data_IF_904949209430
#
_entry.id   IF_904949209430
#
_cell.length_a   1.000
_cell.length_b   1.000
_cell.length_c   1.000
_cell.angle_alpha   90.00
_cell.angle_beta   90.00
_cell.angle_gamma   90.00
#
_symmetry.space_group_name_H-M   'P 1'
#
loop_
_entity.id
_entity.type
_entity.pdbx_description
1 polymer ?
#
# COMPACT_ATOMS: atom_id res chain seq x y z
N UNK A 1 11.24 -13.86 18.82
CA UNK A 1 11.90 -14.78 18.34
C UNK A 1 11.14 -15.35 16.87
N UNK A 2 12.11 -15.46 16.02
CA UNK A 2 11.65 -15.82 14.62
C UNK A 2 11.05 -17.13 14.27
N UNK A 3 10.10 -17.01 13.55
CA UNK A 3 9.38 -18.44 13.11
C UNK A 3 10.61 -19.52 12.51
N UNK A 4 10.77 -20.69 13.13
CA UNK A 4 11.96 -21.70 13.22
C UNK A 4 13.28 -20.62 12.47
N UNK A 5 13.82 -19.29 13.17
CA UNK A 5 14.80 -18.83 12.35
C UNK A 5 14.58 -18.60 11.32
N UNK A 6 13.60 -18.71 10.64
CA UNK A 6 13.31 -18.34 8.65
C UNK A 6 12.54 -17.36 8.42
N UNK A 7 11.17 -16.50 9.62
CA UNK A 7 10.56 -16.16 9.23
C UNK A 7 10.54 -15.26 10.72
N UNK A 8 10.71 -13.20 10.51
CA UNK A 8 10.40 -12.78 11.25
C UNK A 8 9.63 -11.28 10.95
N UNK A 9 8.39 -10.82 11.33
CA UNK A 9 7.80 -9.77 11.23
C UNK A 9 7.83 -8.69 12.21
N UNK A 10 7.40 -7.41 12.41
CA UNK A 10 7.32 -6.26 12.55
C UNK A 10 5.79 -5.71 12.63
N UNK A 11 5.48 -5.55 13.33
CA UNK A 11 4.21 -4.70 13.13
C UNK A 11 4.66 -3.12 13.48
N UNK A 12 4.24 -2.32 12.65
CA UNK A 12 4.38 -0.54 13.16
C UNK A 12 2.89 0.24 13.04
N UNK A 13 2.83 0.67 13.47
CA UNK A 13 1.68 1.59 13.88
C UNK A 13 2.14 3.05 14.00
N UNK A 14 1.57 3.77 12.96
CA UNK A 14 1.88 5.21 12.90
C UNK A 14 0.50 6.13 13.08
N UNK A 15 1.14 7.35 13.87
CA UNK A 15 -0.17 8.10 14.22
C UNK A 15 -1.36 8.62 14.11
N UNK A 16 -1.38 8.40 12.75
CA UNK A 16 -2.64 8.44 11.95
C UNK A 16 -3.35 7.38 11.80
N UNK A 17 -3.24 6.30 12.31
CA UNK A 17 -4.02 5.12 12.13
C UNK A 17 -3.54 4.04 11.47
N UNK A 18 -2.64 4.20 10.19
CA UNK A 18 -1.80 3.30 9.48
C UNK A 18 -0.96 2.44 10.38
N UNK A 19 -1.55 0.64 10.05
CA UNK A 19 -0.59 0.16 10.72
C UNK A 19 0.21 -0.74 9.41
N UNK A 20 1.64 -1.33 9.06
CA UNK A 20 2.10 -2.12 8.40
C UNK A 20 2.79 -3.28 9.09
N UNK A 21 2.58 -4.10 8.60
CA UNK A 21 3.50 -5.42 8.65
C UNK A 21 4.82 -5.77 7.79
N UNK A 22 5.70 -5.62 8.11
CA UNK A 22 6.77 -6.06 7.56
C UNK A 22 7.63 -7.90 8.29
N UNK A 23 7.29 -8.05 6.50
CA UNK A 23 7.91 -9.65 7.08
C UNK A 23 9.22 -9.90 6.24
N UNK A 24 10.25 -10.73 7.10
CA UNK A 24 11.54 -10.67 6.57
C UNK A 24 11.28 -12.21 6.52
N UNK A 25 11.99 -12.84 5.13
CA UNK A 25 11.75 -14.17 4.67
C UNK A 25 13.21 -14.91 4.66
N UNK A 26 13.70 -15.64 4.98
CA UNK A 26 14.90 -16.49 4.51
C UNK A 26 14.60 -17.81 4.09
N UNK A 27 13.78 -18.67 3.14
CA UNK A 27 13.61 -19.66 2.56
C UNK A 27 14.61 -20.85 2.46
N UNK A 28 14.43 -22.06 2.24
CA UNK A 28 15.06 -23.16 2.08
C UNK A 28 15.44 -23.39 0.84
N UNK A 29 16.44 -23.14 0.32
CA UNK A 29 16.84 -23.40 -1.07
C UNK A 29 16.69 -24.69 -1.61
N UNK A 30 16.70 -25.80 -0.42
CA UNK A 30 17.30 -27.38 -0.90
C UNK A 30 15.35 -27.88 -1.04
N UNK A 31 15.04 -28.15 -2.10
CA UNK A 31 13.88 -28.14 -2.63
C UNK A 31 13.61 -29.98 -2.22
N UNK A 32 14.09 -30.37 -1.79
CA UNK A 32 13.85 -31.58 -0.53
C UNK A 32 13.45 -31.88 0.42
N UNK A 33 13.74 -30.72 0.76
CA UNK A 33 13.27 -29.69 2.17
C UNK A 33 11.39 -29.68 1.89
N UNK A 34 10.80 -30.24 1.41
CA UNK A 34 9.33 -29.92 0.52
C UNK A 34 8.71 -29.62 1.90
N UNK A 35 8.31 -30.12 2.61
CA UNK A 35 7.40 -30.50 3.76
C UNK A 35 7.52 -29.05 4.78
N UNK A 36 9.18 -28.89 5.32
CA UNK A 36 9.22 -27.72 5.91
C UNK A 36 9.02 -26.35 4.77
N UNK A 37 9.64 -26.50 3.84
CA UNK A 37 9.26 -25.39 2.66
C UNK A 37 7.29 -24.98 2.60
N UNK A 38 6.30 -26.05 2.62
CA UNK A 38 5.31 -25.94 2.80
C UNK A 38 4.82 -25.65 3.85
N UNK A 39 4.83 -25.65 5.05
CA UNK A 39 5.00 -25.45 6.29
C UNK A 39 5.33 -23.79 6.84
N UNK A 40 6.36 -23.30 6.11
CA UNK A 40 6.76 -21.88 6.13
C UNK A 40 5.86 -20.96 5.04
N UNK A 41 5.73 -21.71 3.52
CA UNK A 41 4.68 -20.94 2.95
C UNK A 41 3.06 -21.00 3.32
N UNK A 42 2.86 -22.14 4.11
CA UNK A 42 1.96 -21.94 5.12
C UNK A 42 1.73 -20.80 6.02
N UNK A 43 2.65 -20.67 6.83
CA UNK A 43 2.81 -19.76 8.07
C UNK A 43 2.71 -18.13 7.48
N UNK A 44 3.22 -18.08 6.07
CA UNK A 44 3.62 -16.62 5.66
C UNK A 44 2.23 -16.36 4.97
N UNK A 45 1.48 -17.24 4.33
CA UNK A 45 0.03 -17.15 4.15
C UNK A 45 -1.43 -16.76 5.33
N UNK A 46 -0.76 -17.33 6.27
CA UNK A 46 -1.40 -17.07 7.87
C UNK A 46 -1.48 -16.12 7.70
N UNK A 47 -0.16 -15.20 7.93
CA UNK A 47 0.53 -13.74 8.59
C UNK A 47 -0.21 -12.86 7.87
N UNK A 48 0.02 -13.11 6.52
CA UNK A 48 -0.54 -11.82 5.39
C UNK A 48 -1.91 -12.07 5.92
N UNK A 49 -2.57 -13.06 5.90
CA UNK A 49 -4.33 -13.34 6.63
C UNK A 49 -4.57 -12.61 7.29
N UNK A 50 -3.62 -13.02 8.16
CA UNK A 50 -4.45 -11.85 9.85
C UNK A 50 -4.18 -10.68 10.11
N UNK A 51 -2.99 -10.19 9.32
CA UNK A 51 -2.65 -8.68 9.03
C UNK A 51 -3.61 -8.06 8.35
N UNK A 52 -4.17 -8.96 6.83
CA UNK A 52 -5.61 -8.52 6.18
C UNK A 52 -6.43 -8.55 6.63
N UNK A 53 -7.20 -8.95 8.13
CA UNK A 53 -8.32 -9.36 8.86
C UNK A 53 -8.24 -7.74 9.78
N UNK A 54 -6.97 -7.78 9.56
CA UNK A 54 -7.01 -6.22 10.71
C UNK A 54 -6.74 -4.81 10.11
N UNK A 55 -6.89 -5.14 8.66
CA UNK A 55 -6.54 -3.56 7.86
C UNK A 55 -5.05 -3.23 7.99
N UNK A 56 -4.05 -4.24 8.09
CA UNK A 56 -2.75 -3.96 8.22
C UNK A 56 -2.41 -3.96 7.15
N UNK A 57 -1.71 -3.14 6.05
CA UNK A 57 -0.62 -3.01 4.87
C UNK A 57 0.79 -4.01 4.75
N UNK A 58 0.91 -4.19 3.88
CA UNK A 58 1.90 -5.42 4.26
C UNK A 58 3.16 -5.18 3.47
N UNK A 59 4.49 -5.17 3.45
CA UNK A 59 5.34 -5.52 2.76
C UNK A 59 6.29 -6.89 3.41
N UNK A 60 6.41 -7.79 2.40
CA UNK A 60 7.20 -8.99 2.69
C UNK A 60 8.66 -8.76 1.63
N UNK A 61 9.88 -9.50 2.17
CA UNK A 61 10.79 -8.71 1.65
C UNK A 61 12.15 -9.88 2.52
N UNK A 62 12.86 -10.58 1.38
CA UNK A 62 14.08 -11.40 1.61
C UNK A 62 14.59 -12.21 0.99
N UNK A 63 15.25 -13.36 1.14
CA UNK A 63 15.57 -14.20 0.20
C UNK A 63 14.67 -15.46 0.13
N UNK A 64 13.90 -15.60 -0.90
CA UNK A 64 12.75 -16.33 -1.22
C UNK A 64 13.39 -17.58 -1.93
N UNK A 65 14.70 -18.08 -2.16
CA UNK A 65 15.26 -19.46 -2.58
C UNK A 65 14.31 -19.66 -3.73
N UNK A 66 13.20 -18.55 -4.56
CA UNK A 66 12.91 -19.17 -5.90
C UNK A 66 13.24 -18.13 -6.94
N UNK A 67 13.20 -18.91 -8.07
CA UNK A 67 13.75 -18.16 -9.26
C UNK A 67 12.10 -17.64 -9.84
N UNK A 68 12.41 -16.64 -10.26
CA UNK A 68 11.39 -15.45 -10.86
C UNK A 68 11.03 -15.89 -11.80
N UNK A 69 12.36 -15.89 -13.10
CA UNK A 69 12.29 -16.17 -14.05
C UNK A 69 11.80 -17.73 -14.55
N UNK A 70 12.21 -18.62 -13.98
CA UNK A 70 11.17 -20.09 -13.85
C UNK A 70 9.57 -20.20 -13.33
N UNK A 71 9.50 -19.27 -12.76
CA UNK A 71 8.00 -18.79 -12.11
C UNK A 71 7.44 -18.18 -13.13
N UNK A 72 7.83 -17.51 -13.88
CA UNK A 72 7.04 -16.21 -15.18
C UNK A 72 7.20 -17.97 -16.33
N UNK A 73 8.25 -18.69 -16.40
CA UNK A 73 7.86 -19.63 -17.54
C UNK A 73 7.30 -20.90 -17.42
N UNK A 74 6.84 -21.13 -15.59
CA UNK A 74 5.85 -21.90 -15.46
C UNK A 74 4.60 -21.76 -15.15
N UNK A 75 3.91 -20.64 -15.94
CA UNK A 75 2.24 -20.01 -15.71
C UNK A 75 1.28 -20.82 -16.03
N UNK A 76 1.50 -22.05 -16.75
CA UNK A 76 0.76 -23.13 -17.82
C UNK A 76 1.11 -24.29 -15.95
N UNK A 77 2.07 -24.53 -15.24
CA UNK A 77 2.15 -25.79 -14.80
C UNK A 77 2.28 -24.92 -13.09
N UNK A 78 0.92 -25.68 -12.25
CA UNK A 78 1.20 -25.51 -11.09
C UNK A 78 2.02 -26.05 -10.33
N UNK A 79 3.43 -26.07 -10.22
CA UNK A 79 4.07 -26.16 -9.51
C UNK A 79 4.62 -26.35 -8.35
N UNK A 80 4.45 -27.11 -7.21
CA UNK A 80 4.50 -26.50 -6.12
C UNK A 80 5.33 -25.62 -5.05
N UNK A 81 6.59 -25.59 -5.87
CA UNK A 81 7.57 -24.43 -5.50
C UNK A 81 7.29 -23.11 -5.29
N UNK A 82 6.56 -23.18 -6.84
CA UNK A 82 6.02 -21.60 -7.04
C UNK A 82 4.28 -21.12 -6.12
N UNK A 83 4.05 -21.91 -5.31
CA UNK A 83 2.80 -21.87 -4.47
C UNK A 83 2.91 -20.65 -3.38
N UNK A 84 4.12 -19.88 -3.10
CA UNK A 84 3.99 -18.85 -2.32
C UNK A 84 3.56 -17.63 -3.25
N UNK A 85 4.42 -17.46 -4.44
CA UNK A 85 4.16 -16.43 -5.77
C UNK A 85 2.73 -16.60 -6.15
N UNK A 86 2.08 -17.65 -6.14
CA UNK A 86 0.65 -17.22 -6.23
C UNK A 86 -0.20 -17.15 -5.35
N UNK A 87 0.30 -17.34 -4.03
CA UNK A 87 -0.40 -16.87 -2.94
C UNK A 87 -0.32 -15.30 -2.58
N UNK A 88 1.23 -14.69 -3.05
CA UNK A 88 1.05 -13.45 -2.74
C UNK A 88 0.51 -12.25 -3.72
N UNK A 89 0.27 -13.09 -5.01
CA UNK A 89 -0.72 -12.29 -6.27
C UNK A 89 -1.83 -12.64 -5.95
N UNK A 90 -2.60 -13.51 -4.95
CA UNK A 90 -3.66 -13.44 -4.86
C UNK A 90 -3.97 -12.89 -3.56
N UNK A 91 -3.34 -12.92 -2.51
CA UNK A 91 -3.51 -11.71 -1.44
C UNK A 91 -3.07 -10.16 -1.97
N UNK A 92 -3.03 -9.94 -3.52
CA UNK A 92 -3.04 -8.55 -4.17
C UNK A 92 -1.53 -7.82 -3.27
N UNK A 93 -0.24 -8.45 -3.00
CA UNK A 93 0.81 -8.00 -2.92
C UNK A 93 1.46 -8.09 -4.56
N UNK A 94 2.46 -7.26 -4.87
CA UNK A 94 2.91 -7.33 -6.18
C UNK A 94 5.08 -7.29 -6.00
N UNK A 95 5.28 -7.96 -7.14
CA UNK A 95 6.77 -7.93 -7.01
C UNK A 95 6.97 -6.44 -7.30
N UNK A 96 7.97 -5.59 -6.65
CA UNK A 96 8.37 -4.47 -7.19
C UNK A 96 9.16 -4.00 -7.94
N UNK A 97 10.42 -5.18 -7.66
CA UNK A 97 11.21 -4.33 -9.21
C UNK A 97 10.74 -4.41 -10.89
N UNK A 98 9.70 -5.37 -11.11
CA UNK A 98 8.93 -5.21 -12.47
C UNK A 98 7.96 -3.97 -12.64
N UNK A 99 8.08 -3.22 -11.19
CA UNK A 99 7.23 -2.02 -11.77
C UNK A 99 8.10 -0.95 -11.80
N UNK A 100 9.27 -0.98 -11.17
CA UNK A 100 10.38 0.10 -11.13
C UNK A 100 11.02 0.54 -12.01
N UNK A 101 11.75 -0.75 -12.52
CA UNK A 101 12.84 -0.82 -13.64
C UNK A 101 12.08 -1.66 -15.03
N UNK A 102 13.13 -1.04 -15.82
CA UNK A 102 12.86 -1.42 -16.87
C UNK A 102 13.75 -2.76 -18.18
N UNK A 103 14.66 -3.05 -17.01
CA UNK A 103 15.44 -4.16 -17.29
C UNK A 103 15.36 -5.26 -16.30
N UNK A 104 14.33 -5.11 -15.76
CA UNK A 104 13.96 -6.45 -14.78
C UNK A 104 14.63 -7.52 -14.74
N UNK A 105 14.64 -8.17 -16.31
CA UNK A 105 15.33 -9.41 -16.49
C UNK A 105 16.17 -9.67 -16.06
N UNK A 106 17.67 -8.35 -16.08
CA UNK A 106 18.82 -8.35 -15.81
C UNK A 106 19.26 -8.11 -14.73
N UNK A 107 18.04 -8.24 -13.70
CA UNK A 107 18.68 -7.65 -12.21
C UNK A 107 18.60 -8.92 -11.69
N UNK A 108 20.17 -9.46 -11.54
CA UNK A 108 20.06 -10.52 -10.80
C UNK A 108 20.11 -10.06 -9.21
N UNK A 109 20.46 -10.72 -8.42
CA UNK A 109 20.10 -10.81 -7.02
C UNK A 109 21.43 -11.69 -6.36
N UNK A 110 21.76 -12.91 -6.99
CA UNK A 110 22.36 -13.59 -6.92
C UNK A 110 23.61 -14.62 -7.65
N UNK A 111 24.41 -14.62 -7.27
CA UNK A 111 25.62 -14.54 -8.11
C UNK A 111 26.46 -16.04 -7.55
N UNK A 112 26.06 -17.22 -8.31
CA UNK A 112 26.84 -18.35 -7.77
C UNK A 112 27.94 -18.48 -7.73
N UNK A 113 28.72 -18.98 -7.18
CA UNK A 113 30.62 -19.39 -6.73
C UNK A 113 30.99 -20.10 -8.30
N UNK A 114 30.23 -21.18 -8.47
CA UNK A 114 30.51 -21.71 -9.70
C UNK A 114 29.96 -21.28 -11.09
N UNK A 115 31.14 -20.76 -11.53
CA UNK A 115 31.23 -19.64 -12.80
C UNK A 115 29.99 -20.46 -13.72
N UNK A 116 29.91 -21.70 -13.91
CA UNK A 116 28.98 -22.58 -15.05
C UNK A 116 27.99 -22.15 -14.41
N UNK A 117 27.39 -21.91 -13.53
CA UNK A 117 25.87 -21.50 -12.73
C UNK A 117 25.57 -19.58 -13.21
N UNK A 118 24.45 -20.00 -13.64
CA UNK A 118 23.75 -18.88 -14.47
C UNK A 118 23.38 -17.89 -12.61
N UNK A 119 23.85 -16.73 -12.90
CA UNK A 119 23.14 -15.20 -12.09
C UNK A 119 21.54 -15.78 -11.88
N UNK A 120 20.68 -15.35 -10.84
CA UNK A 120 19.28 -15.71 -10.31
C UNK A 120 19.02 -14.51 -9.90
N UNK A 121 17.65 -13.96 -9.93
CA UNK A 121 16.77 -13.29 -8.88
C UNK A 121 16.04 -13.97 -7.62
N UNK A 122 16.94 -13.86 -6.45
CA UNK A 122 16.18 -15.05 -5.51
C UNK A 122 15.28 -14.20 -4.50
N UNK A 123 16.30 -12.48 -4.54
CA UNK A 123 15.50 -11.97 -3.36
C UNK A 123 14.37 -10.69 -3.79
N UNK A 124 13.49 -10.70 -3.07
CA UNK A 124 12.78 -9.92 -3.25
C UNK A 124 11.95 -8.71 -2.05
N UNK A 125 11.42 -8.04 -2.62
CA UNK A 125 10.32 -7.53 -2.27
C UNK A 125 8.98 -7.33 -2.87
N UNK A 126 7.70 -7.52 -2.09
CA UNK A 126 6.74 -7.94 -2.36
C UNK A 126 5.78 -6.77 -1.23
N UNK A 127 4.99 -5.64 -1.85
CA UNK A 127 3.92 -4.89 -0.88
C UNK A 127 2.48 -4.97 -1.53
N UNK A 128 2.12 -4.39 -0.68
CA UNK A 128 0.49 -4.18 -0.93
C UNK A 128 0.06 -3.12 -1.68
N UNK A 129 -0.85 -3.39 -2.45
CA UNK A 129 -1.36 -2.13 -3.52
C UNK A 129 -1.10 -0.91 -2.70
N UNK A 130 -1.90 -0.63 -1.48
CA UNK A 130 -1.58 0.48 -0.36
C UNK A 130 -0.16 1.06 -0.56
N UNK A 131 0.94 0.02 -0.21
CA UNK A 131 2.26 0.46 -0.12
C UNK A 131 3.20 1.26 -1.44
N UNK A 132 2.44 0.54 -2.52
CA UNK A 132 3.09 0.57 -4.04
C UNK A 132 2.75 2.13 -4.32
N UNK A 133 1.70 2.61 -3.70
CA UNK A 133 0.77 4.15 -3.90
C UNK A 133 2.26 4.84 -3.22
N UNK A 134 2.67 4.11 -2.28
CA UNK A 134 3.44 5.06 -1.35
C UNK A 134 5.13 5.28 -1.60
N UNK A 135 5.69 4.15 -2.58
CA UNK A 135 6.62 4.07 -3.46
C UNK A 135 7.25 4.59 -3.91
N UNK A 136 8.20 5.17 -4.23
CA UNK A 136 9.32 6.24 -4.68
C UNK A 136 10.06 5.33 -6.27
N UNK A 137 10.79 4.20 -5.61
CA UNK A 137 11.35 3.16 -6.36
C UNK A 137 11.98 2.30 -5.84
N UNK A 138 11.99 1.27 -6.50
CA UNK A 138 12.94 -0.11 -6.28
C UNK A 138 14.37 -0.67 -7.36
N UNK A 139 15.50 -1.15 -6.37
CA UNK A 139 16.67 -1.63 -6.94
C UNK A 139 17.07 -2.23 -6.71
N UNK A 140 18.43 -3.23 -7.19
CA UNK A 140 18.87 -3.84 -6.56
C UNK A 140 20.50 -3.07 -6.56
N UNK A 141 21.19 -3.28 -5.46
CA UNK A 141 22.26 -2.25 -5.31
C UNK A 141 23.26 -3.44 -5.06
N UNK A 142 24.92 -3.51 -5.28
CA UNK A 142 25.89 -4.25 -4.74
C UNK A 142 26.17 -3.89 -3.02
N UNK A 143 27.03 -4.56 -2.54
CA UNK A 143 27.22 -4.47 -1.78
C UNK A 143 28.81 -4.68 -1.37
N UNK A 144 29.14 -3.20 -0.92
CA UNK A 144 30.78 -3.08 -1.22
C UNK A 144 30.82 -3.30 0.61
N UNK A 145 30.24 -3.40 1.49
CA UNK A 145 30.52 -3.39 2.66
C UNK A 145 30.68 -4.70 3.47
N UNK A 146 30.59 -5.60 3.00
CA UNK A 146 31.07 -7.36 3.24
C UNK A 146 30.91 -8.10 2.19
N UNK A 147 31.25 -9.27 2.48
CA UNK A 147 31.55 -10.29 1.04
C UNK A 147 30.23 -10.96 1.23
N UNK A 148 29.42 -11.18 0.35
CA UNK A 148 28.00 -11.73 0.03
C UNK A 148 28.00 -11.87 -1.66
N UNK A 149 27.02 -13.61 -1.58
CA UNK A 149 26.92 -13.88 -3.06
C UNK A 149 25.31 -13.20 -3.74
N UNK A 150 25.09 -12.40 -2.24
CA UNK A 150 23.49 -11.95 -2.46
C UNK A 150 23.95 -10.09 -2.89
N UNK A 151 23.16 -9.82 -3.72
CA UNK A 151 22.79 -8.06 -3.93
C UNK A 151 21.76 -7.91 -3.10
N UNK A 152 21.40 -6.15 -2.63
CA UNK A 152 20.62 -6.11 -1.71
C UNK A 152 19.15 -5.39 -2.48
N UNK A 153 18.15 -5.72 -2.45
CA UNK A 153 17.21 -5.14 -2.98
C UNK A 153 16.60 -4.12 -2.27
N UNK A 154 16.37 -3.15 -2.44
CA UNK A 154 15.98 -1.89 -2.25
C UNK A 154 14.54 -1.02 -2.53
N UNK A 155 14.14 -0.63 -1.38
CA UNK A 155 12.52 -0.22 -1.32
C UNK A 155 12.61 0.76 -0.87
N UNK A 156 12.36 2.26 -1.55
CA UNK A 156 12.31 3.81 -1.19
C UNK A 156 10.75 3.92 -1.14
N UNK A 157 10.44 3.88 0.12
CA UNK A 157 9.04 4.85 0.17
C UNK A 157 9.21 6.48 0.54
N UNK A 158 8.14 7.24 0.75
CA UNK A 158 7.65 8.04 0.80
C UNK A 158 7.26 8.60 2.27
N UNK A 159 7.91 9.41 3.03
CA UNK A 159 8.20 9.21 4.05
C UNK A 159 6.81 10.21 4.99
N UNK A 160 6.68 11.58 4.01
CA UNK A 160 5.52 12.00 4.18
C UNK A 160 4.12 11.30 3.83
N UNK A 161 4.18 10.47 3.23
CA UNK A 161 3.05 9.69 2.94
C UNK A 161 2.52 8.40 4.09
N UNK A 162 3.75 8.13 4.49
CA UNK A 162 4.07 7.03 5.12
C UNK A 162 3.74 7.54 6.47
N UNK A 163 4.21 8.64 7.33
CA UNK A 163 4.42 8.61 8.62
C UNK A 163 3.70 10.18 8.30
N UNK A 164 3.23 11.20 7.45
CA UNK A 164 2.77 12.32 7.91
C UNK A 164 1.76 12.12 8.59
N UNK A 165 1.04 12.82 9.33
CA UNK A 165 -0.40 13.33 9.84
C UNK A 165 -0.22 14.55 8.70
N UNK A 166 -1.42 14.11 8.11
CA UNK A 166 -1.61 15.16 6.61
C UNK A 166 -1.23 17.04 7.08
N UNK A 167 0.01 16.89 6.79
CA UNK A 167 0.13 18.62 6.23
C UNK A 167 -0.42 19.20 5.71
N UNK A 168 -1.44 20.24 5.71
CA UNK A 168 -2.12 20.55 5.05
C UNK A 168 -1.32 21.85 4.35
N UNK A 169 -0.43 21.57 2.88
CA UNK A 169 -0.50 21.63 2.02
C UNK A 169 -1.91 22.30 0.59
N UNK A 170 -1.78 23.33 0.71
CA UNK A 170 -3.12 23.82 -0.21
C UNK A 170 -2.97 22.83 -1.45
N UNK A 171 -2.92 22.33 -1.58
CA UNK A 171 -3.04 21.57 -3.48
C UNK A 171 -4.26 21.90 -4.05
N UNK A 172 -4.12 22.90 -4.93
CA UNK A 172 -5.61 22.90 -6.01
C UNK A 172 -5.91 21.77 -6.57
N UNK A 173 -7.43 20.92 -6.19
CA UNK A 173 -7.42 19.60 -7.19
C UNK A 173 -8.19 19.83 -7.56
N UNK A 174 -7.76 19.61 -8.97
CA UNK A 174 -8.55 19.68 -10.62
C UNK A 174 -9.26 18.25 -10.75
N UNK A 175 -10.44 18.60 -10.43
CA UNK A 175 -11.75 17.80 -10.76
C UNK A 175 -11.71 17.03 -12.17
N UNK A 176 -11.13 16.08 -12.13
CA UNK A 176 -11.28 14.75 -12.53
C UNK A 176 -11.89 13.68 -12.71
N UNK A 177 -13.39 13.31 -13.18
CA UNK A 177 -14.25 12.34 -12.30
C UNK A 177 -13.10 10.91 -13.24
N UNK A 178 -12.81 10.15 -13.18
CA UNK A 178 -12.28 9.41 -13.21
C UNK A 178 -12.95 8.13 -11.65
N UNK A 179 -14.05 7.11 -11.65
CA UNK A 179 -13.89 6.32 -10.23
C UNK A 179 -13.39 5.11 -11.25
N UNK A 180 -12.67 4.47 -10.68
CA UNK A 180 -11.91 3.12 -11.19
C UNK A 180 -11.36 2.36 -9.41
N UNK A 181 -12.41 0.95 -9.52
CA UNK A 181 -12.44 0.58 -8.93
C UNK A 181 -11.38 -0.29 -8.65
N UNK A 182 -10.57 -0.89 -7.11
CA UNK A 182 -9.66 -0.97 -7.26
C UNK A 182 -8.96 -2.72 -7.87
N UNK A 183 -9.98 -3.04 -8.16
CA UNK A 183 -9.93 -4.32 -9.73
C UNK A 183 -9.34 -4.20 -10.53
N UNK A 184 -9.78 -2.76 -11.30
CA UNK A 184 -8.84 -2.48 -12.55
C UNK A 184 -7.63 -2.47 -12.44
N UNK A 185 -7.36 -1.99 -11.20
CA UNK A 185 -5.85 -1.57 -10.84
C UNK A 185 -4.74 -2.59 -11.25
N UNK A 186 -4.89 -3.81 -10.19
CA UNK A 186 -4.66 -5.22 -10.37
C UNK A 186 -4.21 -5.39 -11.36
N UNK A 187 -5.48 -5.23 -12.43
CA UNK A 187 -5.19 -5.98 -13.51
C UNK A 187 -4.32 -5.27 -14.65
N UNK A 188 -4.55 -4.00 -14.58
CA UNK A 188 -2.80 -3.82 -15.49
C UNK A 188 -1.88 -4.58 -15.09
N UNK A 189 -1.36 -4.76 -13.73
CA UNK A 189 -0.43 -5.48 -13.56
C UNK A 189 -0.32 -6.62 -14.08
N UNK A 190 -1.37 -7.16 -14.15
CA UNK A 190 -1.44 -8.88 -14.60
C UNK A 190 -1.25 -8.91 -15.43
N UNK A 191 -1.74 -8.21 -16.60
CA UNK A 191 -1.07 -8.05 -17.83
C UNK A 191 0.18 -7.32 -18.08
N UNK A 192 0.29 -6.33 -17.52
CA UNK A 192 1.79 -6.06 -17.51
C UNK A 192 3.15 -7.74 -17.47
N UNK A 193 2.39 -8.79 -16.61
CA UNK A 193 3.44 -9.71 -16.26
C UNK A 193 3.53 -10.64 -17.73
N UNK A 194 1.63 -10.76 -18.13
CA UNK A 194 1.60 -11.96 -19.22
C UNK A 194 2.72 -11.20 -19.92
N UNK A 195 3.00 -9.69 -20.16
CA UNK A 195 3.92 -9.00 -21.37
C UNK A 195 5.04 -9.82 -21.08
N UNK A 196 5.47 -9.29 -19.63
CA UNK A 196 7.19 -10.04 -19.66
C UNK A 196 7.36 -11.25 -19.72
N UNK A 197 5.96 -12.44 -19.74
CA UNK A 197 6.43 -13.65 -19.60
C UNK A 197 6.31 -13.82 -21.20
N UNK A 198 5.83 -12.97 -22.50
CA UNK A 198 5.58 -13.19 -23.68
C UNK A 198 7.58 -12.65 -24.42
N UNK A 199 8.11 -11.68 -23.32
CA UNK A 199 9.00 -11.74 -23.50
C UNK A 199 10.38 -12.48 -23.64
N UNK A 200 10.25 -13.19 -22.79
CA UNK A 200 10.85 -14.20 -21.91
C UNK A 200 10.92 -15.59 -22.69
N UNK A 201 9.76 -15.98 -23.35
CA UNK A 201 9.40 -16.73 -24.00
C UNK A 201 9.82 -16.47 -26.03
N UNK A 202 10.18 -15.17 -26.08
CA UNK A 202 10.80 -14.61 -27.51
C UNK A 202 11.66 -15.10 -27.26
N UNK A 203 12.50 -14.20 -26.77
CA UNK A 203 13.95 -14.59 -26.23
C UNK A 203 14.60 -16.07 -26.17
N UNK A 204 13.66 -16.97 -25.95
CA UNK A 204 13.76 -18.43 -25.54
C UNK A 204 14.02 -19.05 -26.85
N UNK A 205 12.93 -18.11 -27.96
CA UNK A 205 12.98 -18.70 -29.40
C UNK A 205 14.19 -18.17 -30.24
N UNK A 206 14.14 -17.11 -29.99
CA UNK A 206 15.41 -16.30 -30.57
C UNK A 206 16.75 -17.33 -30.53
N UNK A 207 17.19 -17.86 -29.01
CA UNK A 207 18.10 -18.04 -29.10
C UNK A 207 18.53 -19.61 -28.68
N UNK A 208 17.38 -20.42 -28.98
CA UNK A 208 17.18 -22.11 -29.09
C UNK A 208 16.81 -22.73 -30.71
N UNK A 209 16.24 -21.95 -31.47
CA UNK A 209 15.56 -22.23 -32.64
C UNK A 209 16.09 -21.73 -33.81
N UNK A 210 15.82 -22.63 -34.66
CA UNK A 210 17.05 -22.21 -35.81
C UNK A 210 15.79 -22.13 -37.43
N UNK A 211 15.21 -22.31 -37.02
CA UNK A 211 13.38 -22.98 -38.11
C UNK A 211 12.19 -22.34 -37.24
N UNK A 212 11.55 -21.65 -37.68
CA UNK A 212 10.20 -21.25 -37.60
C UNK A 212 9.10 -23.00 -37.72
N UNK A 213 8.57 -23.11 -37.08
CA UNK A 213 7.46 -25.02 -37.26
C UNK A 213 6.10 -23.72 -37.38
N UNK A 214 5.37 -24.48 -38.06
CA UNK A 214 3.93 -23.81 -38.55
C UNK A 214 3.08 -23.72 -36.84
N UNK A 215 3.09 -25.02 -35.70
CA UNK A 215 3.01 -25.05 -34.11
C UNK A 215 3.45 -24.05 -33.61
N UNK A 216 4.36 -23.35 -33.49
CA UNK A 216 4.98 -22.39 -33.19
C UNK A 216 4.66 -21.08 -33.82
N UNK A 217 4.32 -21.16 -35.03
CA UNK A 217 3.72 -19.76 -35.97
C UNK A 217 2.37 -19.61 -35.37
N UNK A 218 1.16 -20.29 -35.41
CA UNK A 218 -0.01 -20.67 -34.77
C UNK A 218 -0.22 -20.17 -33.51
N UNK A 219 0.55 -20.65 -32.36
CA UNK A 219 0.61 -20.52 -31.04
C UNK A 219 0.93 -18.33 -30.59
N UNK A 220 2.03 -18.78 -31.32
CA UNK A 220 2.16 -16.84 -31.47
C UNK A 220 1.20 -15.59 -32.22
N UNK A 221 0.57 -16.32 -33.41
CA UNK A 221 -0.55 -15.66 -33.73
C UNK A 221 -1.52 -15.20 -32.73
N UNK A 222 -1.91 -16.30 -31.54
CA UNK A 222 -3.07 -16.35 -30.81
C UNK A 222 -2.13 -15.74 -29.94
N UNK A 223 -1.29 -14.98 -29.28
CA UNK A 223 -0.46 -14.59 -28.15
C UNK A 223 -0.28 -13.39 -28.71
N UNK A 224 -0.41 -12.75 -30.02
CA UNK A 224 -0.25 -11.19 -30.73
C UNK A 224 -1.97 -11.09 -30.56
N UNK A 225 -2.98 -11.95 -31.11
CA UNK A 225 -4.21 -11.11 -30.69
C UNK A 225 -4.84 -11.12 -29.26
N UNK A 226 -4.32 -12.17 -28.45
CA UNK A 226 -4.60 -11.75 -26.75
C UNK A 226 -3.70 -10.27 -26.75
N UNK A 227 -2.95 -10.16 -27.17
CA UNK A 227 -2.04 -8.93 -26.92
C UNK A 227 -2.73 -7.41 -26.85
N UNK A 228 -2.95 -7.79 -28.33
CA UNK A 228 -3.90 -6.71 -28.89
C UNK A 228 -5.46 -6.66 -28.42
N UNK A 229 -5.91 -7.39 -28.07
CA UNK A 229 -7.44 -7.14 -27.12
C UNK A 229 -6.76 -6.42 -25.86
N UNK A 230 -5.68 -6.39 -25.46
CA UNK A 230 -5.13 -6.02 -23.84
C UNK A 230 -4.87 -4.71 -24.23
N UNK A 231 -4.46 -4.30 -25.42
CA UNK A 231 -3.96 -2.96 -25.88
C UNK A 231 -5.43 -2.14 -26.03
N UNK A 232 -6.32 -2.74 -26.69
CA UNK A 232 -7.89 -2.65 -26.63
C UNK A 232 -8.94 -2.27 -25.48
N UNK A 233 -8.27 -2.77 -24.68
CA UNK A 233 -8.96 -2.94 -23.35
C UNK A 233 -8.22 -1.75 -22.74
N UNK A 234 -7.01 -1.04 -23.08
CA UNK A 234 -6.62 0.34 -22.33
C UNK A 234 -6.60 1.44 -23.34
N UNK A 235 -7.30 1.31 -24.38
CA UNK A 235 -7.04 2.60 -25.21
C UNK A 235 -5.77 2.86 -25.82
N UNK A 236 -4.96 1.98 -26.24
CA UNK A 236 -3.48 1.55 -26.81
C UNK A 236 -3.57 0.91 -28.08
N UNK A 237 -4.30 0.77 -28.65
CA UNK A 237 -4.49 0.44 -30.13
C UNK A 237 -3.53 1.05 -31.08
N UNK A 238 -2.99 1.75 -31.12
CA UNK A 238 -1.60 2.42 -31.49
C UNK A 238 -0.59 1.96 -31.44
N UNK A 239 -0.22 1.12 -30.53
CA UNK A 239 0.56 0.00 -30.10
C UNK A 239 0.67 -1.06 -30.64
N UNK A 240 -0.38 -1.41 -31.41
CA UNK A 240 -0.78 -2.69 -32.03
C UNK A 240 0.18 -2.93 -33.42
N UNK A 241 0.75 -4.15 -33.37
CA UNK A 241 1.08 -3.95 -35.00
C UNK A 241 0.93 -5.79 -35.19
N UNK A 242 1.12 -6.08 -36.16
CA UNK A 242 1.12 -7.47 -36.76
C UNK A 242 2.15 -8.14 -37.21
N UNK A 243 2.45 -9.24 -36.78
CA UNK A 243 3.41 -10.41 -37.66
C UNK A 243 2.81 -11.42 -38.46
N UNK A 244 3.42 -11.77 -38.73
CA UNK A 244 3.11 -13.33 -39.90
C UNK A 244 4.05 -14.72 -38.78
N UNK A 245 4.84 -14.32 -37.98
CA UNK A 245 5.58 -15.55 -37.26
C UNK A 245 6.15 -16.56 -38.34
N UNK A 246 7.01 -16.28 -39.40
CA UNK A 246 6.92 -17.25 -40.14
C UNK A 246 8.34 -17.47 -40.42
N UNK A 247 9.10 -16.13 -40.21
CA UNK A 247 10.94 -15.98 -39.96
C UNK A 247 11.22 -15.60 -38.63
N UNK A 248 12.20 -16.09 -38.25
CA UNK A 248 13.22 -15.50 -36.96
C UNK A 248 13.03 -13.56 -36.66
N UNK A 249 13.14 -13.12 -37.44
CA UNK A 249 13.13 -11.74 -37.96
C UNK A 249 11.76 -11.21 -37.06
N UNK A 250 10.92 -11.49 -37.53
CA UNK A 250 9.68 -11.43 -36.86
C UNK A 250 9.44 -11.26 -35.58
N UNK A 251 10.20 -12.22 -34.79
CA UNK A 251 10.38 -12.41 -33.47
C UNK A 251 11.15 -11.19 -33.01
N UNK A 252 12.19 -10.96 -33.66
CA UNK A 252 12.97 -10.00 -33.43
C UNK A 252 12.22 -8.57 -33.48
N UNK A 253 11.82 -8.27 -34.57
CA UNK A 253 10.46 -7.27 -34.24
C UNK A 253 9.61 -7.00 -33.53
N UNK A 254 8.17 -8.73 -33.10
CA UNK A 254 7.81 -8.54 -32.45
C UNK A 254 8.16 -8.51 -30.78
N UNK A 255 9.26 -8.61 -30.25
CA UNK A 255 10.31 -8.60 -29.07
C UNK A 255 10.64 -7.03 -28.89
N UNK A 256 10.81 -6.67 -29.61
CA UNK A 256 10.96 -5.02 -29.77
C UNK A 256 9.63 -4.20 -29.53
N UNK A 257 8.23 -5.00 -30.23
CA UNK A 257 7.31 -4.18 -29.82
C UNK A 257 6.95 -4.68 -28.84
N UNK A 258 6.70 -5.95 -27.93
CA UNK A 258 6.75 -6.33 -26.36
C UNK A 258 7.29 -5.26 -25.55
N UNK A 259 8.60 -5.03 -25.77
CA UNK A 259 8.93 -4.16 -24.80
C UNK A 259 8.62 -2.35 -25.08
N UNK A 260 8.14 -2.16 -25.91
CA UNK A 260 7.59 -0.94 -26.16
C UNK A 260 5.67 -1.00 -25.47
N UNK A 261 5.65 -1.99 -25.42
CA UNK A 261 4.08 -2.33 -24.95
C UNK A 261 4.19 -2.52 -23.16
N UNK A 262 5.42 -3.25 -22.67
CA UNK A 262 5.62 -3.16 -21.02
C UNK A 262 5.82 -1.90 -21.09
N UNK A 263 6.84 -0.86 -21.65
CA UNK A 263 6.71 0.43 -20.75
C UNK A 263 5.54 1.18 -20.84
N UNK A 264 4.91 0.94 -21.80
CA UNK A 264 3.64 2.18 -21.69
C UNK A 264 2.49 1.44 -21.08
N UNK A 265 2.44 0.04 -20.70
CA UNK A 265 1.37 -0.50 -19.56
C UNK A 265 2.21 -0.17 -17.80
N UNK A 266 3.03 -0.20 -17.71
CA UNK A 266 3.91 0.22 -16.69
C UNK A 266 3.53 1.67 -16.46
N UNK A 267 3.64 3.16 -17.25
CA UNK A 267 3.17 4.10 -17.37
C UNK A 267 2.15 4.10 -16.86
N UNK A 268 0.81 3.76 -17.78
CA UNK A 268 -0.63 3.39 -17.44
C UNK A 268 -0.65 2.36 -15.82
N UNK A 269 0.21 1.52 -15.39
CA UNK A 269 -0.31 1.12 -13.89
C UNK A 269 0.58 2.32 -13.05
N UNK A 270 1.27 3.49 -13.75
CA UNK A 270 1.76 4.23 -12.55
C UNK A 270 0.60 5.05 -12.16
N UNK A 271 0.29 5.61 -13.13
CA UNK A 271 -0.53 7.17 -13.73
C UNK A 271 -1.72 6.42 -12.45
N UNK A 272 -2.32 5.06 -12.85
CA UNK A 272 -3.34 4.66 -12.00
C UNK A 272 -3.24 4.74 -10.55
N UNK A 273 -2.07 4.39 -9.51
CA UNK A 273 -1.69 4.50 -8.44
C UNK A 273 -1.48 5.92 -8.21
N UNK A 274 -0.97 6.91 -8.76
CA UNK A 274 -1.79 8.31 -8.96
C UNK A 274 -2.85 8.88 -8.58
N UNK A 275 -3.42 8.16 -9.37
CA UNK A 275 -4.85 8.44 -9.42
C UNK A 275 -5.94 7.74 -8.00
N UNK A 276 -5.21 6.81 -7.60
CA UNK A 276 -5.76 6.45 -6.10
C UNK A 276 -5.03 7.65 -5.56
N UNK A 277 -4.67 8.12 -5.28
CA UNK A 277 -3.94 8.62 -4.44
C UNK A 277 -5.25 10.08 -4.32
N UNK A 278 -5.28 10.66 -5.63
CA UNK A 278 -6.36 11.47 -6.08
C UNK A 278 -7.40 11.49 -5.41
N UNK A 279 -7.89 10.09 -5.55
CA UNK A 279 -9.15 9.55 -5.17
C UNK A 279 -9.62 9.38 -3.60
N UNK A 280 -8.25 8.96 -2.78
CA UNK A 280 -8.00 9.40 -1.56
C UNK A 280 -8.20 10.22 -0.73
N UNK A 281 -7.74 11.12 -1.41
CA UNK A 281 -7.40 12.90 -0.81
C UNK A 281 -8.88 13.79 -1.20
N UNK A 282 -9.67 13.09 -2.38
CA UNK A 282 -10.91 13.57 -2.31
C UNK A 282 -11.93 13.07 -1.60
N UNK A 283 -11.46 12.07 -1.27
CA UNK A 283 -12.49 11.21 -0.56
C UNK A 283 -12.88 11.83 1.06
N UNK A 284 -11.23 12.66 1.64
CA UNK A 284 -11.36 12.30 2.78
C UNK A 284 -11.55 13.77 3.21
N UNK A 285 -11.45 14.67 1.45
CA UNK A 285 -11.86 16.31 1.74
C UNK A 285 -13.31 16.55 2.14
N UNK A 286 -13.96 15.36 1.58
CA UNK A 286 -15.31 15.14 1.32
C UNK A 286 -15.91 14.87 2.37
N UNK A 287 -15.51 13.93 3.56
CA UNK A 287 -15.38 13.51 4.79
C UNK A 287 -15.33 14.78 5.77
N UNK A 288 -14.40 15.51 5.64
CA UNK A 288 -13.93 16.32 6.52
C UNK A 288 -15.41 17.80 6.27
N UNK A 289 -15.75 18.16 4.75
CA UNK A 289 -16.49 18.78 4.86
C UNK A 289 -18.03 18.57 5.71
N UNK A 290 -18.08 16.88 5.17
CA UNK A 290 -19.48 16.59 6.21
C UNK A 290 -19.11 16.39 7.62
N UNK A 291 -18.30 16.09 7.99
CA UNK A 291 -17.60 16.07 9.88
C UNK A 291 -17.98 17.91 10.09
N UNK A 292 -17.36 18.88 9.40
CA UNK A 292 -17.65 20.24 9.51
C UNK A 292 -18.97 20.94 9.36
N UNK A 293 -20.16 20.42 8.96
CA UNK A 293 -21.35 20.18 8.51
C UNK A 293 -21.65 19.49 10.15
N UNK A 294 -21.80 18.69 9.93
CA UNK A 294 -22.66 17.25 10.90
C UNK A 294 -21.89 16.72 12.10
N UNK A 295 -20.25 17.17 12.32
CA UNK A 295 -19.97 16.79 13.55
C UNK A 295 -19.03 17.29 13.44
N UNK A 296 -19.09 18.71 14.17
CA UNK A 296 -17.54 19.85 14.65
C UNK A 296 -16.59 19.11 15.65
N UNK A 297 -17.03 18.62 16.58
CA UNK A 297 -16.10 17.59 17.97
C UNK A 297 -15.10 16.89 16.78
N UNK A 298 -15.30 16.18 15.51
CA UNK A 298 -14.98 15.16 14.81
C UNK A 298 -13.50 16.60 14.09
N UNK A 299 -13.90 17.18 13.32
CA UNK A 299 -13.34 18.38 13.24
C UNK A 299 -12.31 18.71 14.18
N UNK A 300 -12.59 18.93 15.48
CA UNK A 300 -11.65 19.60 16.56
C UNK A 300 -10.51 18.30 16.60
N UNK A 301 -10.98 17.64 17.01
CA UNK A 301 -10.43 16.13 17.13
C UNK A 301 -9.06 15.74 16.27
N UNK A 302 -9.95 16.12 14.92
CA UNK A 302 -8.83 16.11 13.64
C UNK A 302 -7.98 16.88 13.81
N UNK A 303 -8.22 18.53 13.99
CA UNK A 303 -7.33 19.07 14.14
C UNK A 303 -6.05 19.63 14.93
N UNK A 304 -6.73 18.61 16.39
CA UNK A 304 -6.29 19.47 17.69
C UNK A 304 -4.80 18.10 17.66
N UNK A 305 -5.48 16.73 16.93
CA UNK A 305 -4.05 15.68 17.39
C UNK A 305 -4.73 15.04 18.46
N UNK A 306 -5.92 15.58 19.10
CA UNK A 306 -5.83 15.05 20.47
C UNK A 306 -6.76 13.80 20.76
N UNK A 307 -6.65 13.01 21.23
CA UNK A 307 -6.77 11.70 22.18
C UNK A 307 -7.72 12.34 23.43
N UNK A 308 -8.98 12.42 22.80
CA UNK A 308 -9.81 12.87 24.20
C UNK A 308 -9.42 11.24 25.61
N UNK A 309 -9.08 11.89 26.29
CA UNK A 309 -8.76 10.89 27.43
C UNK A 309 -10.57 11.04 28.06
N UNK A 310 -11.04 10.13 27.86
CA UNK A 310 -12.41 9.79 28.63
C UNK A 310 -12.24 8.97 29.98
N UNK A 311 -13.10 9.41 31.09
CA UNK A 311 -12.82 8.90 31.92
C UNK A 311 -14.38 8.38 31.84
N UNK A 312 -14.74 7.41 32.11
CA UNK A 312 -16.21 6.53 32.45
C UNK A 312 -15.99 6.56 34.12
N UNK A 313 -17.21 7.09 34.69
CA UNK A 313 -17.47 6.63 36.02
C UNK A 313 -18.47 6.03 35.88
N UNK A 314 -18.55 5.05 36.40
CA UNK A 314 -19.84 3.92 36.38
C UNK A 314 -20.35 3.78 37.92
N UNK A 315 -19.49 3.88 38.70
CA UNK A 315 -19.56 3.80 40.21
C UNK A 315 -19.24 5.10 41.17
N UNK A 316 -19.80 5.15 42.23
CA UNK A 316 -19.35 6.29 43.11
C UNK A 316 -19.85 5.01 44.56
N UNK A 317 -18.55 5.31 45.54
CA UNK A 317 -18.85 5.08 46.80
C UNK A 317 -19.20 6.31 47.47
N UNK A 318 -20.27 6.30 47.69
CA UNK A 318 -20.38 7.28 49.00
C UNK A 318 -20.09 7.23 50.07
N UNK A 319 -19.70 7.59 51.23
CA UNK A 319 -20.01 7.85 52.99
C UNK A 319 -20.86 8.92 53.11
N UNK A 320 -21.99 8.60 53.94
CA UNK A 320 -22.83 9.51 54.67
C UNK A 320 -21.95 10.38 56.02
N UNK A 321 -22.56 11.48 56.66
CA UNK A 321 -22.09 12.12 57.85
C UNK A 321 -21.73 11.18 59.20
N UNK A 322 -22.85 9.76 59.19
CA UNK A 322 -22.40 8.44 60.16
C UNK A 322 -21.49 7.58 59.77
N UNK A 323 -20.52 7.53 58.60
CA UNK A 323 -19.51 6.99 58.23
C UNK A 323 -20.19 5.62 57.51
N UNK A 324 -21.51 5.27 57.20
CA UNK A 324 -22.09 4.75 56.06
C UNK A 324 -21.75 4.60 55.11
N UNK A 325 -21.53 3.31 54.49
CA UNK A 325 -21.32 3.87 53.13
C UNK A 325 -22.50 2.99 51.90
N UNK A 326 -22.75 3.76 50.93
CA UNK A 326 -23.46 3.39 49.49
C UNK A 326 -22.80 3.92 48.82
N UNK A 327 -23.41 2.41 47.75
CA UNK A 327 -22.94 2.43 46.04
C UNK A 327 -23.99 3.01 45.57
N UNK A 328 -23.72 4.13 44.56
CA UNK A 328 -24.07 4.12 43.37
C UNK A 328 -24.11 3.48 41.99
N UNK A 329 -24.66 2.96 41.50
CA UNK A 329 -24.50 2.35 40.20
C UNK A 329 -25.34 2.79 38.85
N UNK A 330 -26.57 3.78 39.43
CA UNK A 330 -27.77 4.14 38.40
C UNK A 330 -27.02 4.96 37.37
N UNK A 331 -26.94 5.25 36.36
CA UNK A 331 -26.05 6.24 34.96
C UNK A 331 -26.52 7.64 35.92
N UNK A 332 -28.14 8.14 36.17
CA UNK A 332 -28.16 9.45 36.16
C UNK A 332 -27.69 9.55 37.83
N UNK A 333 -28.00 8.73 38.76
CA UNK A 333 -27.40 9.22 39.75
C UNK A 333 -25.72 9.39 40.36
N UNK A 334 -25.18 8.79 39.32
CA UNK A 334 -23.52 8.63 39.03
C UNK A 334 -23.49 10.29 38.48
N UNK A 335 -24.53 10.24 37.36
CA UNK A 335 -24.07 12.11 36.91
C UNK A 335 -24.20 12.75 37.79
N UNK A 336 -25.64 12.58 38.69
CA UNK A 336 -26.13 13.93 39.64
C UNK A 336 -24.91 14.39 40.96
N UNK A 337 -24.39 12.58 41.16
CA UNK A 337 -23.59 12.64 42.60
C UNK A 337 -22.39 13.53 41.96
N UNK A 338 -22.02 12.75 40.74
CA UNK A 338 -20.21 13.83 40.13
C UNK A 338 -20.48 14.88 40.02
N UNK A 339 -21.74 15.07 39.37
CA UNK A 339 -21.73 17.00 39.13
C UNK A 339 -21.46 17.50 40.94
N UNK A 340 -22.56 17.25 41.44
CA UNK A 340 -22.61 17.49 42.72
C UNK A 340 -21.07 17.50 43.76
N UNK A 341 -20.25 16.13 43.44
CA UNK A 341 -19.08 16.34 43.95
C UNK A 341 -18.40 17.59 43.44
N UNK A 342 -17.57 17.46 41.96
CA UNK A 342 -17.05 18.71 41.63
C UNK A 342 -17.22 20.19 41.53
N UNK A 343 -18.77 20.32 42.17
CA UNK A 343 -19.62 21.72 42.12
C UNK A 343 -19.02 22.13 43.24
N UNK A 344 -18.50 21.38 44.71
CA UNK A 344 -18.82 21.36 45.55
C UNK A 344 -16.80 21.09 46.36
N UNK A 345 -16.35 20.39 45.71
CA UNK A 345 -15.13 20.09 46.22
C UNK A 345 -14.20 21.43 46.62
N UNK A 346 -13.51 21.10 47.50
CA UNK A 346 -12.60 21.95 48.09
C UNK A 346 -13.64 23.55 48.26
N UNK A 347 -15.23 23.62 48.66
CA UNK A 347 -15.73 24.45 49.59
C UNK A 347 -15.80 25.34 48.50
N UNK A 348 -15.78 25.48 46.89
CA UNK A 348 -16.26 25.57 45.75
C UNK A 348 -17.98 25.68 45.85
N UNK A 349 -17.96 27.40 45.47
CA UNK A 349 -19.10 27.86 44.97
C UNK A 349 -19.58 27.85 43.69
N UNK A 350 -20.06 26.95 42.78
CA UNK A 350 -20.70 27.51 41.40
C UNK A 350 -21.13 28.57 40.90
N UNK A 351 -21.08 30.01 41.01
CA UNK A 351 -21.24 31.35 40.24
C UNK A 351 -20.97 31.50 39.15
N UNK A 352 -22.07 32.30 38.56
CA UNK A 352 -21.55 33.41 37.29
C UNK A 352 -20.16 34.08 37.61
N UNK A 353 -18.93 33.86 37.26
CA UNK A 353 -18.29 34.98 37.57
C UNK A 353 -17.68 36.10 36.45
N UNK A 354 -18.22 37.24 36.76
CA UNK A 354 -17.75 38.16 35.41
C UNK A 354 -16.27 37.69 35.05
N UNK A 355 -16.16 38.00 34.08
CA UNK A 355 -14.36 38.22 33.53
C UNK A 355 -14.07 39.50 34.38
N UNK A 356 -13.05 39.52 35.23
CA UNK A 356 -12.54 40.55 35.59
C UNK A 356 -11.19 40.96 35.00
N UNK A 357 -10.93 42.08 35.53
CA UNK A 357 -9.10 42.93 35.36
C UNK A 357 -8.71 42.21 33.78
N UNK A 358 -7.06 42.31 33.81
CA UNK A 358 -6.85 41.71 32.17
C UNK A 358 -7.28 40.22 31.42
N UNK A 359 -7.91 39.69 32.10
CA UNK A 359 -9.06 38.94 31.25
C UNK A 359 -9.90 39.55 30.49
N UNK A 360 -10.67 40.68 30.79
CA UNK A 360 -11.80 41.07 30.56
C UNK A 360 -11.08 41.77 29.38
N UNK A 361 -10.42 42.49 29.43
CA UNK A 361 -9.71 43.00 28.36
C UNK A 361 -9.17 42.10 26.76
N UNK A 362 -7.83 41.34 27.65
CA UNK A 362 -7.89 40.29 26.45
C UNK A 362 -9.03 39.15 25.95
N UNK A 363 -9.84 38.52 26.44
CA UNK A 363 -10.86 38.10 25.92
C UNK A 363 -11.97 39.19 25.44
N UNK A 364 -11.88 40.48 25.29
CA UNK A 364 -12.76 41.15 24.35
C UNK A 364 -12.67 40.73 22.60
N UNK A 365 -13.79 40.65 21.95
CA UNK A 365 -13.82 40.53 20.45
C UNK A 365 -12.66 41.86 19.88
N UNK A 366 -11.43 41.42 19.32
CA UNK A 366 -10.32 42.28 18.49
C UNK A 366 -11.11 43.23 17.69
N UNK A 367 -11.03 44.43 17.70
CA UNK A 367 -11.92 45.21 16.58
C UNK A 367 -11.49 45.23 15.73
N UNK A 368 -10.45 45.33 15.33
CA UNK A 368 -9.54 44.75 13.92
C UNK A 368 -10.76 43.65 12.95
N UNK A 369 -10.95 42.24 14.05
CA UNK A 369 -11.66 41.18 13.62
C UNK A 369 -13.22 41.73 13.27
N UNK A 370 -13.66 41.31 11.94
CA UNK A 370 -14.94 41.40 11.42
C UNK A 370 -15.63 40.45 12.95
N UNK A 371 -16.90 40.81 13.19
CA UNK A 371 -17.63 39.48 14.05
C UNK A 371 -18.61 38.74 13.30
N UNK A 372 -18.05 39.03 11.18
CA UNK A 372 -18.69 37.67 10.57
C UNK A 372 -18.03 37.33 9.53
N UNK A 373 -16.53 37.51 10.06
CA UNK A 373 -15.43 36.86 9.30
C UNK A 373 -15.79 35.28 9.31
N UNK A 374 -17.00 34.43 9.69
CA UNK A 374 -17.51 33.37 9.29
C UNK A 374 -18.95 32.97 8.59
N UNK A 375 -19.25 34.33 8.59
CA UNK A 375 -20.82 34.40 7.65
C UNK A 375 -20.58 33.39 6.62
N UNK A 376 -19.59 34.02 5.62
CA UNK A 376 -19.63 33.51 4.02
C UNK A 376 -18.19 32.29 4.09
N UNK A 377 -18.02 31.35 4.97
CA UNK A 377 -17.25 30.46 5.15
C UNK A 377 -17.88 29.04 3.95
N UNK A 378 -19.06 29.07 3.83
CA UNK A 378 -19.73 28.01 3.05
C UNK A 378 -20.20 28.43 1.94
N UNK A 379 -19.56 29.82 1.01
CA UNK A 379 -20.04 30.40 0.22
C UNK A 379 -18.97 29.57 -0.86
N UNK A 380 -19.66 29.55 -1.98
CA UNK A 380 -18.30 29.38 -3.44
C UNK A 380 -17.32 30.51 -3.29
N UNK A 381 -16.12 30.21 -3.52
CA UNK A 381 -14.92 30.90 -3.59
C UNK A 381 -14.99 32.06 -4.96
N UNK A 382 -15.00 33.65 -4.59
CA UNK A 382 -15.31 34.51 -5.87
C UNK A 382 -14.35 34.27 -6.24
N UNK A 383 -14.45 35.02 -8.22
CA UNK A 383 -12.97 34.85 -9.11
C UNK A 383 -12.10 36.04 -8.32
N UNK A 384 -12.03 36.78 -7.49
CA UNK A 384 -10.89 37.57 -6.82
C UNK A 384 -10.62 36.82 -5.26
N UNK A 385 -11.07 35.98 -4.94
CA UNK A 385 -9.93 35.02 -4.43
C UNK A 385 -9.78 33.97 -4.47
#
# INVERSE_FOLDING_TARGET
VGHKGRIIYLDLYFSDKRKLRLIQVYLNANQKERLQIKALHKYIDDTISDAQSRDIEVIIMGDFNINYRKYLMAFINNKWQFFLFRTLECKRLLDTIPIFNDNDEEMYTYTPADPNRQESRLDYIWASLPMLEKSVNSTVIENDHFDTDHKTVTLSLNTVQITAKSRIVNKQVTRNKVKTTPEKKLLIYFDIRYIINRILETHSILNNTTFITYSVSTKWSKFQHLINMTLDKYECSDLSSSFTFLILDDFKLFLKNLCKIRKHLRLLFKLELDIMVQEQIVSNIKKRCTNFKDNQAFIIRSITEEEMVHISIEKIYKKDAQGNESLITGESAVLNETNYHFQTIAGSINRKKPLQGRWKDQYQPLRHVNGNIYSNLMDLPSRDE
#
